data_IF_375879398914
#
_entry.id   IF_375879398914
#
_cell.length_a   1.000
_cell.length_b   1.000
_cell.length_c   1.000
_cell.angle_alpha   90.00
_cell.angle_beta   90.00
_cell.angle_gamma   90.00
#
_symmetry.space_group_name_H-M   'P 1'
#
loop_
_entity.id
_entity.type
_entity.pdbx_description
1 polymer ?
#
# COMPACT_ATOMS: atom_id res chain seq x y z
N UNK A 1 -28.09 -9.41 9.44
CA UNK A 1 -26.58 -9.86 8.76
C UNK A 1 -25.45 -11.04 10.08
N UNK A 2 -25.63 -11.95 10.28
CA UNK A 2 -24.57 -12.53 11.29
C UNK A 2 -23.57 -12.73 10.38
N UNK A 3 -22.52 -11.70 11.15
CA UNK A 3 -21.23 -11.51 11.31
C UNK A 3 -20.48 -12.70 11.90
N UNK A 4 -19.17 -13.99 11.43
CA UNK A 4 -19.03 -14.61 11.73
C UNK A 4 -17.93 -14.22 13.14
N UNK A 5 -17.97 -14.40 14.20
CA UNK A 5 -17.27 -13.52 15.14
C UNK A 5 -16.34 -14.64 15.69
N UNK A 6 -15.41 -14.81 15.19
CA UNK A 6 -13.92 -15.51 16.34
C UNK A 6 -14.11 -14.95 17.05
N UNK A 7 -14.78 -15.72 18.36
CA UNK A 7 -14.92 -15.97 19.88
C UNK A 7 -13.38 -17.01 19.68
N UNK A 8 -12.31 -16.29 21.01
CA UNK A 8 -11.87 -17.67 22.08
C UNK A 8 -12.68 -19.10 22.33
N UNK A 9 -12.41 -19.46 21.52
CA UNK A 9 -13.60 -21.27 21.76
C UNK A 9 -13.37 -21.91 23.01
N UNK A 10 -13.81 -21.04 23.67
CA UNK A 10 -14.30 -21.48 25.38
C UNK A 10 -15.96 -21.39 25.24
N UNK A 11 -16.77 -22.67 25.48
CA UNK A 11 -18.25 -22.64 25.64
C UNK A 11 -18.92 -21.46 26.59
N UNK A 12 -17.79 -21.30 27.43
CA UNK A 12 -18.35 -20.14 28.84
C UNK A 12 -17.74 -19.48 28.98
N UNK A 13 -17.39 -18.88 28.07
CA UNK A 13 -16.84 -17.19 28.26
C UNK A 13 -16.02 -16.45 26.67
N UNK A 14 -16.70 -15.49 26.27
CA UNK A 14 -15.65 -14.84 25.51
C UNK A 14 -15.25 -13.31 25.13
N UNK A 15 -13.79 -13.73 24.69
CA UNK A 15 -13.03 -12.00 24.79
C UNK A 15 -12.81 -11.74 23.85
N UNK A 16 -13.72 -10.42 23.11
CA UNK A 16 -13.48 -9.44 22.07
C UNK A 16 -13.07 -8.56 21.84
N UNK A 17 -12.65 -7.69 20.94
CA UNK A 17 -12.40 -6.59 20.62
C UNK A 17 -12.90 -5.89 19.51
N UNK A 18 -13.58 -4.79 19.55
CA UNK A 18 -14.30 -4.49 18.12
C UNK A 18 -14.10 -3.47 18.24
N UNK A 19 -14.17 -2.85 17.00
CA UNK A 19 -13.28 -1.72 16.58
C UNK A 19 -14.63 -0.95 15.97
N UNK A 20 -15.12 0.14 16.10
CA UNK A 20 -16.02 1.13 15.42
C UNK A 20 -15.24 1.69 14.09
N UNK A 21 -16.19 1.00 12.71
CA UNK A 21 -15.74 1.25 11.63
C UNK A 21 -16.61 0.62 10.55
N UNK A 22 -17.10 1.27 9.96
CA UNK A 22 -17.95 0.64 8.46
C UNK A 22 -16.89 0.49 7.89
N UNK A 23 -15.74 0.70 7.79
CA UNK A 23 -14.69 0.73 6.54
C UNK A 23 -14.12 -1.12 6.79
N UNK A 24 -13.95 -1.68 5.11
CA UNK A 24 -13.37 -3.28 5.73
C UNK A 24 -12.05 -3.32 4.92
N UNK A 25 -10.84 -3.31 5.49
CA UNK A 25 -9.81 -3.93 4.68
C UNK A 25 -9.72 -5.23 4.19
N UNK A 26 -8.46 -5.16 3.75
CA UNK A 26 -8.12 -6.91 3.13
C UNK A 26 -8.53 -7.96 4.18
N UNK A 27 -9.39 -8.94 3.52
CA UNK A 27 -9.79 -10.05 4.17
C UNK A 27 -10.74 -10.29 5.26
N UNK A 28 -11.48 -8.65 4.90
CA UNK A 28 -12.85 -8.10 5.84
C UNK A 28 -12.25 -7.82 7.38
N UNK A 29 -11.32 -7.49 7.45
CA UNK A 29 -10.75 -6.35 8.69
C UNK A 29 -11.14 -5.62 8.54
N UNK A 30 -11.06 -4.84 10.18
CA UNK A 30 -11.82 -3.41 10.46
C UNK A 30 -10.68 -2.80 9.60
N UNK A 31 -10.89 -1.74 8.96
CA UNK A 31 -10.06 -0.91 8.31
C UNK A 31 -10.15 0.80 8.88
N UNK A 32 -9.19 1.51 8.82
CA UNK A 32 -9.27 3.19 9.19
C UNK A 32 -8.31 3.64 8.07
N UNK A 33 -8.76 4.92 7.91
CA UNK A 33 -7.89 5.95 7.04
C UNK A 33 -7.63 7.46 7.61
N UNK A 34 -5.83 6.98 7.41
CA UNK A 34 -5.26 8.08 8.14
C UNK A 34 -4.99 9.05 7.37
N UNK A 35 -4.33 10.48 7.13
CA UNK A 35 -3.54 11.24 6.52
C UNK A 35 -2.14 11.60 7.10
N UNK A 36 -1.50 12.49 7.02
CA UNK A 36 -0.51 13.21 7.93
C UNK A 36 -0.93 14.53 8.66
N UNK A 37 -1.88 15.16 7.94
CA UNK A 37 -2.70 16.62 8.56
C UNK A 37 -3.81 16.20 9.10
N UNK A 38 -4.51 14.50 9.00
CA UNK A 38 -5.37 13.80 9.77
C UNK A 38 -5.20 12.74 10.14
N UNK A 39 -4.47 12.64 11.19
CA UNK A 39 -4.34 11.12 11.47
C UNK A 39 -5.42 10.40 12.61
N UNK A 40 -5.76 9.24 11.78
CA UNK A 40 -7.22 9.02 12.03
C UNK A 40 -6.84 8.06 13.82
N UNK A 41 -7.79 8.40 14.51
CA UNK A 41 -8.83 8.30 15.82
C UNK A 41 -9.44 6.70 15.66
N UNK A 42 -8.77 5.76 16.22
CA UNK A 42 -9.42 4.04 16.05
C UNK A 42 -9.85 4.47 17.60
N UNK A 43 -11.78 3.97 17.51
CA UNK A 43 -12.11 3.60 18.65
C UNK A 43 -13.34 2.56 18.27
N UNK A 44 -13.29 1.96 19.72
CA UNK A 44 -14.07 0.29 19.50
C UNK A 44 -13.87 0.16 21.74
N UNK A 45 -14.68 -1.12 21.50
CA UNK A 45 -14.73 -1.31 22.95
C UNK A 45 -14.06 -2.82 23.22
N UNK A 46 -13.43 -3.51 24.15
CA UNK A 46 -13.32 -4.50 24.88
C UNK A 46 -14.28 -5.30 25.68
N UNK A 47 -14.44 -6.47 24.87
CA UNK A 47 -15.88 -7.11 25.92
C UNK A 47 -15.39 -8.66 26.41
N UNK A 48 -15.32 -8.70 27.60
CA UNK A 48 -15.21 -10.06 28.61
C UNK A 48 -16.58 -10.38 28.72
N UNK A 49 -17.20 -11.39 28.28
CA UNK A 49 -18.43 -12.25 28.82
C UNK A 49 -18.25 -13.54 29.48
N UNK A 50 -18.36 -13.78 30.66
CA UNK A 50 -18.32 -15.25 31.79
C UNK A 50 -19.81 -15.37 32.15
N UNK A 51 -20.28 -16.97 32.17
CA UNK A 51 -21.08 -17.33 32.80
C UNK A 51 -21.40 -17.89 33.74
N UNK A 52 -19.93 -17.98 34.43
CA UNK A 52 -19.42 -18.20 36.24
C UNK A 52 -18.55 -17.59 36.70
N UNK A 53 -18.50 -17.61 37.67
CA UNK A 53 -17.57 -16.94 38.31
C UNK A 53 -16.11 -17.88 38.38
N UNK A 54 -15.02 -16.66 37.70
CA UNK A 54 -13.76 -16.87 37.34
C UNK A 54 -12.39 -16.68 37.59
N UNK A 55 -11.39 -17.72 37.72
CA UNK A 55 -10.02 -17.72 38.59
C UNK A 55 -9.49 -16.37 37.22
N UNK A 56 -9.17 -14.93 37.57
CA UNK A 56 -8.11 -14.40 36.53
C UNK A 56 -8.06 -13.45 37.57
N UNK A 57 -7.17 -12.60 37.09
CA UNK A 57 -7.07 -10.95 37.31
C UNK A 57 -7.75 -10.05 36.30
N UNK A 58 -7.34 -8.65 36.44
CA UNK A 58 -8.24 -7.59 35.40
C UNK A 58 -7.54 -7.98 34.10
N UNK A 59 -8.80 -6.97 33.48
CA UNK A 59 -8.18 -7.17 31.60
C UNK A 59 -7.30 -6.15 30.89
N UNK A 60 -6.65 -6.33 30.31
CA UNK A 60 -5.57 -5.43 29.54
C UNK A 60 -5.70 -5.31 28.03
N UNK A 61 -5.46 -4.20 27.63
CA UNK A 61 -5.72 -4.15 25.98
C UNK A 61 -4.39 -3.06 25.79
N UNK A 62 -3.69 -4.20 25.16
CA UNK A 62 -2.65 -3.59 24.32
C UNK A 62 -2.69 -3.02 22.96
N UNK A 63 -2.42 -1.68 22.22
CA UNK A 63 -2.11 -1.43 20.91
C UNK A 63 -1.33 -1.30 20.74
N UNK A 64 -0.95 -1.51 19.80
CA UNK A 64 0.97 -1.75 19.29
C UNK A 64 1.11 -1.23 17.39
N UNK A 65 1.63 -1.01 17.09
CA UNK A 65 1.61 -0.54 15.64
C UNK A 65 3.23 -1.56 15.22
N UNK A 66 3.53 -2.07 14.62
CA UNK A 66 4.91 -2.93 14.58
C UNK A 66 5.25 -3.10 13.35
N UNK A 67 6.70 -2.81 12.94
CA UNK A 67 7.06 -3.22 11.96
C UNK A 67 7.68 -4.21 11.76
N UNK A 68 7.87 -5.40 11.42
CA UNK A 68 8.57 -6.86 11.31
C UNK A 68 9.25 -7.02 10.20
N UNK A 69 10.45 -7.60 10.00
CA UNK A 69 11.06 -8.41 8.88
C UNK A 69 11.31 -9.42 9.71
N UNK A 70 11.37 -10.84 8.89
CA UNK A 70 11.97 -12.21 9.09
C UNK A 70 12.30 -12.66 7.79
N UNK A 71 13.28 -13.28 7.97
CA UNK A 71 14.20 -14.55 6.59
C UNK A 71 15.02 -15.31 7.38
N UNK A 72 15.15 -16.44 6.34
CA UNK A 72 15.99 -17.75 6.43
C UNK A 72 16.99 -17.36 5.71
N UNK A 73 17.99 -17.87 5.87
CA UNK A 73 19.44 -18.12 4.82
C UNK A 73 20.08 -19.62 5.19
N UNK A 74 20.51 -20.80 4.28
CA UNK A 74 20.60 -21.65 4.60
C UNK A 74 22.69 -21.50 4.19
N UNK A 75 23.45 -22.19 5.23
CA UNK A 75 24.61 -21.63 5.21
C UNK A 75 25.50 -22.95 5.11
N UNK A 76 25.25 -24.02 4.35
CA UNK A 76 25.65 -25.24 4.35
C UNK A 76 24.43 -26.35 5.09
N UNK A 77 25.17 -26.94 6.40
CA UNK A 77 24.50 -27.27 7.06
C UNK A 77 23.50 -26.06 8.09
N UNK A 78 24.38 -25.13 8.44
CA UNK A 78 23.93 -24.11 9.08
C UNK A 78 22.57 -23.27 8.92
N UNK A 79 21.19 -23.04 9.97
CA UNK A 79 20.14 -22.35 9.77
C UNK A 79 20.33 -21.59 9.89
N UNK A 80 20.30 -20.39 9.73
CA UNK A 80 20.28 -19.04 9.97
C UNK A 80 18.94 -18.00 10.03
N UNK A 81 18.10 -17.74 11.19
CA UNK A 81 16.85 -16.53 10.96
C UNK A 81 17.24 -15.77 11.50
N UNK A 82 17.16 -14.12 10.28
CA UNK A 82 16.86 -13.30 11.34
C UNK A 82 15.62 -12.74 11.24
N UNK A 83 16.01 -11.94 12.52
CA UNK A 83 14.55 -11.10 12.45
C UNK A 83 14.88 -9.60 13.42
N UNK A 84 13.88 -8.59 12.67
CA UNK A 84 14.14 -7.57 13.17
C UNK A 84 12.65 -6.87 13.68
N UNK A 85 12.55 -6.14 14.30
CA UNK A 85 11.40 -5.37 14.96
C UNK A 85 11.52 -4.51 15.08
N UNK A 86 10.45 -3.27 15.06
CA UNK A 86 10.53 -1.95 15.44
C UNK A 86 8.84 -1.43 15.97
N UNK A 87 8.86 -1.61 16.83
CA UNK A 87 7.59 -0.52 17.86
C UNK A 87 7.90 0.83 17.64
N UNK A 88 6.40 1.13 16.85
CA UNK A 88 6.45 2.44 16.33
C UNK A 88 5.75 3.65 16.71
N UNK A 89 4.26 2.52 17.67
CA UNK A 89 3.55 3.17 18.92
C UNK A 89 3.30 2.28 19.29
N UNK A 90 2.56 2.59 20.45
CA UNK A 90 2.25 1.28 21.63
C UNK A 90 1.34 2.26 22.98
N UNK A 91 0.30 1.83 23.10
CA UNK A 91 -0.64 2.35 24.25
C UNK A 91 -1.21 1.13 25.22
N UNK A 92 -0.85 0.97 26.08
CA UNK A 92 -1.89 0.21 27.15
C UNK A 92 -3.09 0.95 28.02
N UNK A 93 -3.98 -0.40 27.83
CA UNK A 93 -5.16 0.12 28.56
C UNK A 93 -5.30 -0.93 30.44
N UNK A 94 -5.58 -0.50 30.96
CA UNK A 94 -5.99 -1.57 32.18
C UNK A 94 -7.70 -1.49 32.49
N UNK A 95 -7.90 -2.18 32.72
CA UNK A 95 -9.29 -2.20 33.15
C UNK A 95 -9.79 -3.09 34.23
N UNK A 96 -10.15 -2.55 35.33
CA UNK A 96 -10.89 -3.41 36.50
C UNK A 96 -12.18 -3.93 36.24
N UNK A 97 -12.05 -5.43 36.58
CA UNK A 97 -13.29 -6.27 36.48
C UNK A 97 -13.94 -6.46 37.89
N UNK A 98 -15.50 -6.66 37.97
CA UNK A 98 -15.88 -6.80 38.79
C UNK A 98 -15.23 -8.43 39.36
N UNK A 99 -14.86 -8.69 41.07
CA UNK A 99 -14.18 -9.40 41.54
C UNK A 99 -15.12 -9.80 42.89
N UNK A 100 -15.26 -10.99 43.34
CA UNK A 100 -16.35 -11.50 44.21
C UNK A 100 -15.33 -11.56 45.29
N UNK A 101 -14.34 -12.10 45.27
CA UNK A 101 -13.28 -12.00 45.91
C UNK A 101 -11.52 -12.06 44.97
N UNK A 102 -10.57 -11.95 45.87
CA UNK A 102 -9.65 -11.57 45.02
C UNK A 102 -8.93 -12.68 44.12
N UNK A 103 -8.92 -12.49 42.93
CA UNK A 103 -8.43 -13.54 41.77
C UNK A 103 -9.32 -14.37 41.44
N UNK A 104 -10.67 -13.75 41.87
CA UNK A 104 -12.07 -14.62 40.80
C UNK A 104 -13.04 -13.48 40.32
N UNK A 105 -13.11 -13.08 39.46
CA UNK A 105 -13.69 -12.87 38.44
C UNK A 105 -15.22 -12.72 38.71
N UNK A 106 -16.36 -11.60 39.06
CA UNK A 106 -17.68 -12.73 39.00
C UNK A 106 -18.15 -12.71 37.87
N UNK A 107 -19.02 -13.72 37.47
CA UNK A 107 -20.34 -13.95 36.25
C UNK A 107 -20.55 -12.77 35.82
N UNK A 108 -20.65 -12.38 34.44
CA UNK A 108 -21.27 -11.57 33.94
C UNK A 108 -20.66 -10.96 32.81
N UNK A 109 -21.11 -9.54 32.17
CA UNK A 109 -20.51 -9.27 31.10
C UNK A 109 -19.59 -7.82 31.33
N UNK A 110 -18.46 -7.33 31.16
CA UNK A 110 -17.99 -6.34 31.14
C UNK A 110 -17.28 -5.66 29.89
N UNK A 111 -17.92 -4.54 29.37
CA UNK A 111 -17.82 -3.68 28.04
C UNK A 111 -16.93 -2.55 28.87
N UNK A 112 -15.65 -2.35 27.78
CA UNK A 112 -14.56 -1.06 28.11
C UNK A 112 -14.60 -0.38 26.89
N UNK A 113 -14.50 0.90 26.80
CA UNK A 113 -14.45 1.42 25.51
C UNK A 113 -13.35 1.92 25.57
N UNK A 114 -12.94 2.41 24.67
CA UNK A 114 -11.34 2.86 24.38
C UNK A 114 -11.02 3.66 23.27
N UNK A 115 -10.01 4.65 23.04
CA UNK A 115 -10.03 5.66 22.34
C UNK A 115 -8.44 5.70 21.98
N UNK A 116 -7.96 5.38 20.64
CA UNK A 116 -6.33 5.34 20.24
C UNK A 116 -6.16 6.42 19.43
N UNK A 117 -5.61 7.91 19.46
CA UNK A 117 -4.99 8.36 18.19
C UNK A 117 -3.91 8.15 17.91
N UNK A 118 -3.50 7.84 16.37
CA UNK A 118 -2.81 7.45 15.45
C UNK A 118 -1.66 8.71 15.39
N UNK A 119 -0.49 8.56 15.57
CA UNK A 119 0.39 9.16 15.18
C UNK A 119 0.85 9.99 14.04
N UNK A 120 0.69 11.24 13.79
CA UNK A 120 1.17 11.58 11.96
C UNK A 120 2.50 10.96 11.79
N UNK A 121 2.66 10.42 10.44
CA UNK A 121 3.42 9.67 9.39
C UNK A 121 3.29 8.07 9.58
N UNK A 122 2.30 7.20 10.46
CA UNK A 122 2.78 6.33 10.56
C UNK A 122 2.25 5.87 9.03
N UNK A 123 3.17 4.62 8.63
CA UNK A 123 2.52 4.06 7.81
C UNK A 123 1.60 3.19 7.64
N UNK A 124 1.17 3.12 6.14
CA UNK A 124 -0.23 1.76 5.84
C UNK A 124 0.70 0.61 6.25
N UNK A 125 -0.61 -0.07 6.55
CA UNK A 125 -0.60 -1.93 7.07
C UNK A 125 0.16 -2.44 5.58
N UNK A 126 1.06 -3.21 5.96
CA UNK A 126 1.56 -3.70 4.92
C UNK A 126 1.78 -5.43 5.25
N UNK A 127 1.33 -6.27 4.69
CA UNK A 127 1.36 -8.11 4.50
C UNK A 127 2.65 -8.12 3.41
N UNK A 128 3.33 -8.85 3.99
CA UNK A 128 4.39 -9.80 3.01
C UNK A 128 4.59 -11.14 3.82
N UNK A 129 5.35 -11.68 2.80
CA UNK A 129 5.94 -13.26 3.17
C UNK A 129 7.16 -13.17 4.39
N UNK A 130 7.96 -11.85 4.05
CA UNK A 130 9.24 -11.47 5.02
C UNK A 130 9.46 -10.14 5.39
N UNK A 131 8.06 -9.81 5.26
CA UNK A 131 8.29 -8.02 5.81
C UNK A 131 6.96 -7.91 5.76
N UNK A 132 6.29 -7.37 7.38
CA UNK A 132 4.76 -6.93 7.23
C UNK A 132 4.80 -5.71 8.63
N UNK A 133 4.07 -4.97 8.42
CA UNK A 133 3.76 -3.86 9.54
C UNK A 133 2.05 -4.07 9.96
N UNK A 134 1.93 -4.28 10.84
CA UNK A 134 0.63 -4.15 11.61
C UNK A 134 0.44 -3.29 12.83
N UNK A 135 -0.93 -2.99 12.92
CA UNK A 135 -1.65 -2.45 13.42
C UNK A 135 -2.47 -3.67 14.35
N UNK A 136 -2.64 -3.86 15.75
CA UNK A 136 -2.72 -4.69 16.75
C UNK A 136 -3.21 -4.43 18.01
N UNK A 137 -4.55 -5.19 18.03
CA UNK A 137 -4.86 -4.64 19.70
C UNK A 137 -4.63 -6.26 20.06
N UNK A 138 -4.51 -6.30 21.67
CA UNK A 138 -4.31 -7.37 22.14
C UNK A 138 -4.95 -7.62 23.48
N UNK A 139 -6.09 -8.16 23.69
CA UNK A 139 -6.51 -7.98 25.05
C UNK A 139 -6.36 -9.29 25.92
N UNK A 140 -5.65 -9.27 26.80
CA UNK A 140 -5.31 -10.11 27.86
C UNK A 140 -5.72 -10.23 29.16
N UNK A 141 -6.62 -11.39 29.66
CA UNK A 141 -6.93 -11.58 31.12
C UNK A 141 -5.91 -12.52 31.34
N UNK A 142 -4.86 -11.84 32.71
CA UNK A 142 -4.41 -13.08 33.59
C UNK A 142 -4.86 -13.83 34.26
N UNK A 143 -4.15 -15.08 33.95
CA UNK A 143 -4.58 -16.63 34.96
C UNK A 143 -3.27 -16.50 35.71
N UNK A 144 -3.88 -16.85 36.98
CA UNK A 144 -2.76 -17.72 38.18
C UNK A 144 -2.14 -19.04 37.50
N UNK A 145 -0.69 -18.90 37.46
CA UNK A 145 -0.25 -19.74 37.24
C UNK A 145 -1.17 -21.31 38.00
N UNK A 146 -0.79 -22.66 37.60
CA UNK A 146 -0.43 -22.76 35.80
C UNK A 146 -1.16 -22.92 34.58
N UNK A 147 -2.27 -21.57 34.97
CA UNK A 147 -3.40 -21.75 34.03
C UNK A 147 -2.46 -20.65 32.77
N UNK A 148 -2.78 -20.48 31.50
CA UNK A 148 -1.60 -19.94 30.69
C UNK A 148 -3.14 -18.71 30.63
N UNK A 149 -2.81 -17.62 30.22
CA UNK A 149 -3.74 -16.13 29.76
C UNK A 149 -4.78 -16.59 28.94
N UNK A 150 -5.97 -15.79 29.00
CA UNK A 150 -7.04 -15.63 27.73
C UNK A 150 -6.52 -14.38 27.10
N UNK A 151 -6.08 -14.70 25.53
CA UNK A 151 -5.83 -13.80 24.57
C UNK A 151 -6.41 -13.61 23.41
N UNK A 152 -6.55 -12.34 23.16
CA UNK A 152 -7.56 -12.28 22.26
C UNK A 152 -6.81 -11.47 21.42
N UNK A 153 -6.63 -11.55 19.68
CA UNK A 153 -6.03 -10.36 18.94
C UNK A 153 -6.66 -9.94 17.98
N UNK A 154 -6.89 -8.84 17.81
CA UNK A 154 -7.47 -7.95 16.37
C UNK A 154 -6.52 -7.07 15.94
N UNK A 155 -6.75 -7.59 14.83
CA UNK A 155 -5.47 -6.50 13.80
C UNK A 155 -6.72 -5.69 12.81
N UNK A 156 -6.39 -4.18 12.54
CA UNK A 156 -6.44 -3.86 11.89
C UNK A 156 -6.06 -2.65 10.63
N UNK A 157 -6.51 -2.56 9.63
CA UNK A 157 -6.06 -2.48 8.22
C UNK A 157 -5.48 -0.65 8.62
N UNK A 158 -5.06 -0.24 8.48
CA UNK A 158 -4.88 1.48 8.30
C UNK A 158 -4.35 1.50 7.14
N UNK A 159 -4.86 2.46 6.36
CA UNK A 159 -4.77 3.14 5.02
C UNK A 159 -3.81 4.49 5.50
N UNK A 160 -2.97 4.67 5.59
CA UNK A 160 -2.42 6.14 5.39
C UNK A 160 -2.13 6.62 4.15
N UNK A 161 -3.26 7.45 3.51
CA UNK A 161 -3.10 8.84 2.49
C UNK A 161 -2.24 9.81 2.68
N UNK A 162 -1.00 9.81 1.91
CA UNK A 162 -0.43 11.05 1.92
C UNK A 162 -0.74 12.33 1.52
N UNK A 163 -2.13 13.13 1.69
CA UNK A 163 -2.25 13.80 0.84
C UNK A 163 -1.52 15.04 0.73
N UNK A 164 -1.63 15.55 -0.79
CA UNK A 164 -0.98 16.50 -1.35
C UNK A 164 -1.90 17.82 -0.32
N UNK A 165 -1.77 17.78 0.85
CA UNK A 165 -1.69 19.18 1.62
C UNK A 165 -0.44 19.86 1.23
N UNK A 166 -0.79 20.46 0.19
CA UNK A 166 -0.37 21.82 0.10
C UNK A 166 -0.89 22.65 -1.28
N UNK A 167 -1.76 23.44 -0.86
CA UNK A 167 -2.73 24.45 -1.43
C UNK A 167 -3.61 23.61 -2.19
N UNK A 168 -5.01 24.19 -2.41
CA UNK A 168 -5.97 23.56 -3.28
C UNK A 168 -5.71 24.39 -5.18
N UNK A 169 -4.61 24.86 -4.71
CA UNK A 169 -3.88 25.68 -6.00
C UNK A 169 -2.91 24.88 -6.32
N UNK A 170 -2.07 24.06 -5.78
CA UNK A 170 -1.17 23.22 -6.23
C UNK A 170 -1.36 22.37 -7.65
N UNK A 171 -0.87 22.10 -8.21
CA UNK A 171 -0.87 21.48 -9.35
C UNK A 171 -0.35 20.16 -8.98
N UNK A 172 -0.48 19.13 -9.39
CA UNK A 172 0.26 17.96 -9.00
C UNK A 172 1.12 17.99 -9.80
N UNK A 173 2.43 17.51 -9.72
CA UNK A 173 4.07 18.00 -10.13
C UNK A 173 3.83 16.42 -10.77
N UNK A 174 3.69 16.95 -12.42
CA UNK A 174 3.96 15.87 -12.96
C UNK A 174 5.21 14.92 -13.13
N UNK A 175 4.67 13.58 -13.16
CA UNK A 175 6.46 13.09 -13.53
C UNK A 175 7.06 12.46 -14.77
N UNK A 176 7.88 13.24 -15.26
CA UNK A 176 7.97 13.44 -16.40
C UNK A 176 9.30 12.69 -16.31
N UNK A 177 9.24 11.81 -17.39
CA UNK A 177 10.85 11.12 -18.28
C UNK A 177 11.01 11.43 -19.64
N UNK A 178 12.35 12.46 -19.82
CA UNK A 178 12.60 12.92 -21.17
C UNK A 178 14.06 12.57 -21.53
N UNK A 179 14.35 12.44 -23.00
CA UNK A 179 15.69 11.64 -23.31
C UNK A 179 15.53 11.79 -25.04
N UNK A 180 16.50 11.55 -25.57
CA UNK A 180 17.27 11.11 -26.84
C UNK A 180 17.61 9.37 -27.01
N UNK A 181 16.52 8.63 -27.68
CA UNK A 181 16.52 7.03 -27.84
C UNK A 181 17.77 6.54 -28.87
N UNK A 182 18.79 6.02 -28.72
CA UNK A 182 19.71 5.75 -29.26
C UNK A 182 20.46 7.25 -30.37
N UNK A 183 20.65 8.15 -29.38
CA UNK A 183 20.75 9.39 -30.25
C UNK A 183 19.87 10.05 -31.44
N UNK A 184 18.66 9.56 -31.58
CA UNK A 184 18.19 9.74 -33.05
C UNK A 184 16.31 10.10 -32.85
N UNK A 185 16.15 9.64 -31.74
CA UNK A 185 14.53 9.48 -31.70
C UNK A 185 14.20 10.02 -30.27
N UNK A 186 13.94 11.45 -30.00
CA UNK A 186 13.27 12.13 -28.87
C UNK A 186 12.02 11.52 -28.17
N UNK A 187 11.98 11.33 -27.29
CA UNK A 187 10.55 10.87 -26.36
C UNK A 187 10.44 11.90 -24.72
N UNK A 188 9.06 11.91 -24.69
CA UNK A 188 9.27 12.16 -23.32
C UNK A 188 7.82 11.08 -23.06
N UNK A 189 7.76 10.59 -21.75
CA UNK A 189 6.70 9.84 -21.04
C UNK A 189 6.48 10.46 -19.38
N UNK A 190 5.65 10.39 -19.33
CA UNK A 190 4.24 11.44 -18.30
C UNK A 190 3.67 10.57 -17.53
N UNK A 191 3.34 10.77 -16.07
CA UNK A 191 2.54 10.39 -15.29
C UNK A 191 1.64 11.35 -14.82
N UNK A 192 0.42 12.33 -14.04
CA UNK A 192 -0.40 13.17 -14.01
C UNK A 192 0.51 13.76 -12.52
N UNK A 193 1.05 12.67 -11.82
CA UNK A 193 2.19 12.47 -10.26
C UNK A 193 2.75 11.44 -10.20
N UNK A 194 3.72 11.94 -9.55
CA UNK A 194 4.54 10.69 -8.85
C UNK A 194 4.13 9.83 -7.76
N UNK A 195 3.09 10.50 -7.37
CA UNK A 195 2.20 9.66 -6.00
C UNK A 195 0.93 8.73 -6.65
N UNK A 196 0.86 7.59 -6.54
CA UNK A 196 -0.28 6.93 -7.43
C UNK A 196 -0.57 5.78 -5.97
N UNK A 197 -2.42 5.98 -6.13
CA UNK A 197 -2.62 5.53 -5.32
C UNK A 197 -3.08 3.95 -5.63
N UNK A 198 -2.75 2.96 -4.82
CA UNK A 198 -3.36 1.49 -4.41
C UNK A 198 -4.91 1.40 -5.47
N UNK A 199 -5.13 0.63 -6.59
CA UNK A 199 -6.15 0.23 -7.12
C UNK A 199 -7.05 1.00 -8.41
N UNK A 200 -5.85 2.48 -8.24
CA UNK A 200 -6.15 3.03 -8.94
C UNK A 200 -5.99 2.93 -10.54
N UNK A 201 -6.46 3.84 -11.49
CA UNK A 201 -6.29 3.21 -13.10
C UNK A 201 -5.84 4.62 -13.32
N UNK A 202 -4.59 4.61 -13.71
CA UNK A 202 -3.42 5.98 -13.80
C UNK A 202 -3.35 6.17 -15.22
N UNK A 203 -3.18 7.24 -15.69
CA UNK A 203 -3.09 7.11 -17.62
C UNK A 203 -1.44 7.27 -17.42
N UNK A 204 -1.04 7.00 -18.37
CA UNK A 204 0.71 7.18 -18.64
C UNK A 204 0.88 7.53 -19.95
N UNK A 205 1.35 8.65 -20.21
CA UNK A 205 1.09 8.97 -21.76
C UNK A 205 2.89 9.22 -22.11
N UNK A 206 2.83 8.48 -23.19
CA UNK A 206 4.17 8.32 -23.91
C UNK A 206 4.27 9.07 -25.40
N UNK A 207 5.18 10.17 -25.70
CA UNK A 207 5.31 10.63 -27.01
C UNK A 207 6.66 10.76 -27.88
N UNK A 208 6.33 10.39 -28.91
CA UNK A 208 7.95 10.40 -29.86
C UNK A 208 7.51 11.22 -30.36
N UNK A 209 8.78 12.34 -30.76
CA UNK A 209 9.04 13.26 -31.93
C UNK A 209 9.61 12.71 -32.52
N UNK A 210 9.56 13.21 -33.87
CA UNK A 210 10.59 13.06 -35.58
C UNK A 210 11.76 12.99 -35.00
N UNK A 211 12.20 11.98 -35.78
CA UNK A 211 13.88 11.22 -35.81
C UNK A 211 14.63 12.91 -36.30
N UNK A 212 16.13 12.83 -35.17
CA UNK A 212 16.22 14.04 -35.64
C UNK A 212 16.96 14.38 -36.99
N UNK A 213 16.94 15.60 -37.41
CA UNK A 213 17.81 15.51 -39.16
C UNK A 213 19.00 14.95 -39.00
N UNK A 214 20.24 15.09 -38.49
CA UNK A 214 21.32 14.31 -38.34
C UNK A 214 21.59 12.96 -37.85
N UNK A 215 20.42 12.35 -37.91
CA UNK A 215 19.97 10.66 -37.89
C UNK A 215 19.88 9.84 -39.57
N UNK A 216 20.43 8.88 -39.80
CA UNK A 216 19.92 8.31 -40.98
C UNK A 216 18.39 7.75 -41.20
N UNK A 217 17.90 8.50 -40.08
CA UNK A 217 16.20 7.29 -40.21
C UNK A 217 15.23 9.30 -40.23
N UNK A 218 15.96 10.28 -40.31
CA UNK A 218 15.07 11.20 -40.62
C UNK A 218 14.15 10.95 -41.74
N UNK A 219 12.44 11.66 -41.34
CA UNK A 219 11.65 11.27 -42.32
C UNK A 219 10.99 9.53 -41.97
N UNK A 220 11.73 8.84 -41.56
CA UNK A 220 11.24 7.45 -41.30
C UNK A 220 10.13 7.51 -40.10
N UNK A 221 9.04 6.33 -40.80
CA UNK A 221 8.20 6.22 -39.83
C UNK A 221 8.25 5.50 -38.39
N UNK A 222 8.31 5.82 -37.40
CA UNK A 222 8.39 4.64 -35.92
C UNK A 222 7.05 3.87 -36.00
N UNK A 223 7.38 2.66 -35.94
CA UNK A 223 6.56 1.37 -35.89
C UNK A 223 6.85 0.42 -34.43
N UNK A 224 5.92 0.43 -33.96
CA UNK A 224 6.49 -0.17 -32.48
C UNK A 224 5.43 -1.48 -32.79
N UNK A 225 6.43 -2.84 -32.46
CA UNK A 225 6.07 -3.99 -32.96
C UNK A 225 5.36 -4.47 -31.70
N UNK A 226 5.59 -4.40 -30.35
CA UNK A 226 5.13 -4.97 -29.17
C UNK A 226 5.50 -3.74 -27.96
N UNK A 227 4.57 -3.56 -27.01
CA UNK A 227 4.63 -2.54 -25.56
C UNK A 227 4.34 -3.38 -24.53
N UNK A 228 5.09 -3.39 -23.70
CA UNK A 228 4.31 -3.78 -22.29
C UNK A 228 4.40 -2.68 -20.92
N UNK A 229 4.05 -2.93 -19.94
CA UNK A 229 3.96 -2.03 -18.80
C UNK A 229 3.96 -2.69 -17.61
N UNK A 230 5.14 -2.56 -16.98
CA UNK A 230 5.37 -3.56 -15.79
C UNK A 230 5.60 -2.48 -14.41
N UNK A 231 5.05 -2.89 -13.44
CA UNK A 231 5.04 -2.21 -11.99
C UNK A 231 5.82 -3.16 -11.46
N UNK A 232 6.68 -2.82 -11.23
CA UNK A 232 7.56 -3.46 -9.82
C UNK A 232 8.15 -3.50 -8.33
N UNK A 233 7.52 -3.93 -7.56
CA UNK A 233 8.08 -3.59 -6.46
C UNK A 233 9.14 -4.29 -6.01
N UNK A 234 10.25 -3.36 -5.03
CA UNK A 234 11.21 -3.72 -4.85
C UNK A 234 11.03 -3.84 -3.06
N UNK A 235 11.44 -4.86 -2.53
CA UNK A 235 11.40 -5.18 -0.78
C UNK A 235 13.09 -5.14 -0.28
N UNK A 236 13.27 -4.08 0.67
CA UNK A 236 14.79 -4.21 1.36
C UNK A 236 14.53 -4.73 2.73
N UNK A 237 14.80 -5.27 3.52
CA UNK A 237 14.92 -5.98 5.20
C UNK A 237 16.08 -5.66 5.26
N UNK A 238 15.92 -5.54 6.32
CA UNK A 238 16.94 -5.20 7.29
C UNK A 238 17.31 -6.03 8.35
N UNK A 239 18.50 -6.23 8.63
CA UNK A 239 19.15 -6.66 10.51
C UNK A 239 20.29 -6.43 10.47
N UNK A 240 20.82 -6.43 12.16
CA UNK A 240 22.05 -5.68 12.24
C UNK A 240 23.24 -6.39 11.69
N UNK A 241 23.13 -8.07 11.23
CA UNK A 241 24.21 -8.81 10.70
C UNK A 241 24.61 -9.49 9.09
N UNK A 242 22.68 -9.06 8.57
CA UNK A 242 22.47 -9.26 7.10
C UNK A 242 21.15 -8.51 6.70
N UNK A 243 21.61 -8.37 5.40
CA UNK A 243 20.22 -7.51 4.86
C UNK A 243 19.19 -8.81 3.90
N UNK A 244 18.37 -8.13 3.04
CA UNK A 244 17.50 -9.38 1.78
C UNK A 244 16.99 -8.42 1.13
N UNK A 245 17.38 -8.73 -0.26
CA UNK A 245 16.31 -7.52 -1.06
C UNK A 245 15.90 -8.71 -2.00
N UNK A 246 14.22 -8.52 -2.31
CA UNK A 246 13.35 -9.19 -3.42
C UNK A 246 12.38 -8.01 -4.02
N UNK A 247 12.71 -8.83 -5.39
CA UNK A 247 11.75 -8.09 -6.18
C UNK A 247 10.74 -8.66 -6.90
N UNK A 248 9.40 -7.89 -6.66
CA UNK A 248 8.38 -8.69 -6.98
C UNK A 248 7.68 -7.42 -8.16
N UNK A 249 6.99 -8.57 -9.37
CA UNK A 249 6.64 -8.17 -10.78
C UNK A 249 5.17 -7.97 -10.04
N UNK A 250 4.38 -7.11 -9.35
CA UNK A 250 3.39 -6.38 -9.18
C UNK A 250 2.39 -6.29 -9.99
N UNK A 251 2.45 -6.16 -11.41
CA UNK A 251 1.73 -5.76 -12.36
C UNK A 251 2.33 -6.09 -13.74
N UNK A 252 1.82 -6.50 -15.02
CA UNK A 252 2.38 -6.94 -16.07
C UNK A 252 0.93 -6.53 -17.05
N UNK A 253 1.36 -5.62 -17.97
CA UNK A 253 0.16 -5.33 -18.88
C UNK A 253 0.86 -5.45 -20.04
N UNK A 254 0.06 -6.36 -21.10
CA UNK A 254 0.51 -6.41 -22.50
C UNK A 254 -0.56 -5.11 -23.21
N UNK A 255 0.20 -4.48 -23.82
CA UNK A 255 -0.37 -3.26 -24.96
C UNK A 255 -0.43 -3.36 -26.13
N UNK A 256 -2.30 -3.89 -26.33
CA UNK A 256 -2.23 -4.84 -27.67
C UNK A 256 -2.89 -3.88 -28.74
N UNK A 257 -3.19 -2.74 -28.30
CA UNK A 257 -4.16 -1.71 -29.14
C UNK A 257 -3.11 -1.00 -30.20
N UNK A 258 -3.60 -0.91 -31.19
CA UNK A 258 -2.66 0.30 -32.60
C UNK A 258 -2.15 1.08 -32.66
N UNK A 259 -0.74 1.14 -32.74
CA UNK A 259 0.13 2.22 -32.02
C UNK A 259 0.03 3.44 -33.31
N UNK A 260 -0.05 4.65 -33.36
CA UNK A 260 0.07 5.75 -34.06
C UNK A 260 1.32 5.37 -35.04
N UNK A 261 1.39 5.51 -36.12
CA UNK A 261 2.63 5.75 -37.14
C UNK A 261 2.41 6.85 -37.46
N UNK A 262 3.64 7.27 -38.10
CA UNK A 262 3.45 8.68 -38.84
C UNK A 262 5.41 8.84 -38.50
N UNK A 263 5.38 9.58 -39.90
CA UNK A 263 6.90 10.24 -39.58
C UNK A 263 7.15 11.96 -38.76
N UNK A 264 5.91 12.56 -38.29
CA UNK A 264 5.96 13.36 -37.81
C UNK A 264 5.92 13.46 -35.81
N UNK A 265 6.27 11.92 -35.64
CA UNK A 265 6.30 11.94 -34.57
C UNK A 265 4.78 11.82 -33.64
N UNK A 266 4.40 11.25 -32.84
CA UNK A 266 3.19 10.54 -31.78
C UNK A 266 2.85 10.81 -30.43
N UNK A 267 1.72 11.01 -29.86
CA UNK A 267 1.58 10.80 -28.33
C UNK A 267 0.50 9.71 -28.51
N UNK A 268 0.63 8.77 -27.14
CA UNK A 268 0.04 8.09 -26.70
C UNK A 268 -0.36 7.82 -25.40
N UNK A 269 -1.97 7.74 -24.60
CA UNK A 269 -2.14 7.42 -23.38
C UNK A 269 -1.92 5.82 -23.04
N UNK A 270 -1.39 5.43 -21.86
CA UNK A 270 -1.86 3.68 -21.86
C UNK A 270 -2.46 3.88 -20.30
N UNK A 271 -3.52 3.27 -20.08
CA UNK A 271 -4.35 3.60 -18.76
C UNK A 271 -4.07 1.50 -17.64
N UNK A 272 -3.06 2.19 -16.89
CA UNK A 272 -2.58 1.21 -15.99
C UNK A 272 -3.10 1.07 -14.81
N UNK A 273 -3.73 0.34 -14.46
CA UNK A 273 -4.48 -0.67 -13.44
C UNK A 273 -3.84 -0.83 -12.60
N UNK A 274 -3.83 -0.34 -11.44
CA UNK A 274 -2.89 -0.43 -10.27
C UNK A 274 -3.45 -1.40 -9.55
N UNK A 275 -2.53 -2.46 -9.05
CA UNK A 275 -2.82 -3.84 -8.49
C UNK A 275 -2.99 -2.94 -6.80
N UNK A 276 -4.35 -3.41 -6.26
CA UNK A 276 -4.41 -3.42 -4.76
C UNK A 276 -3.75 -3.62 -3.63
N UNK A 277 -4.11 -3.58 -2.48
CA UNK A 277 -3.94 -3.50 -1.54
C UNK A 277 -4.92 -5.06 -0.88
N UNK A 278 -4.14 -5.97 -0.52
CA UNK A 278 -2.89 -6.61 0.05
C UNK A 278 -1.83 -6.88 -1.27
N UNK A 279 -2.47 -6.87 -2.18
CA UNK A 279 -1.01 -7.60 -3.40
C UNK A 279 -0.15 -7.12 -3.65
N UNK A 280 -0.54 -5.41 -3.50
CA UNK A 280 1.10 -4.49 -3.40
C UNK A 280 1.19 -3.87 -2.32
N UNK A 281 1.97 -3.31 -2.03
CA UNK A 281 2.05 -2.40 -0.57
C UNK A 281 2.26 -0.74 -0.92
N UNK A 282 1.81 -0.19 -0.35
CA UNK A 282 2.35 1.59 -0.04
C UNK A 282 3.37 1.52 -0.12
N UNK A 283 4.27 2.36 -0.86
CA UNK A 283 5.94 2.86 -0.35
C UNK A 283 6.10 3.21 0.74
N UNK A 284 6.82 2.50 1.76
CA UNK A 284 6.39 2.27 3.48
C UNK A 284 8.45 2.35 3.53
N UNK A 285 8.75 3.70 4.27
CA UNK A 285 10.18 3.41 4.91
C UNK A 285 9.66 3.07 6.43
N UNK A 286 10.47 1.92 7.56
CA UNK A 286 10.59 1.77 8.63
C UNK A 286 12.06 1.15 8.49
N UNK A 287 13.16 1.21 9.72
CA UNK A 287 13.87 0.59 10.14
C UNK A 287 14.02 -0.76 9.85
N UNK A 288 13.55 -1.96 10.02
CA UNK A 288 13.47 -3.28 9.56
C UNK A 288 12.72 -3.45 7.94
N UNK A 289 12.81 -2.65 7.47
CA UNK A 289 11.86 -2.70 6.24
C UNK A 289 11.67 -1.65 5.39
N UNK A 290 11.79 -1.52 4.20
CA UNK A 290 11.60 -0.51 3.19
C UNK A 290 10.78 -1.04 1.88
N UNK A 291 9.80 -0.23 1.16
CA UNK A 291 8.99 -0.85 -0.11
C UNK A 291 9.23 0.48 -0.98
N UNK A 292 9.80 0.17 -2.45
CA UNK A 292 9.70 1.28 -3.33
C UNK A 292 8.96 -0.03 -4.37
N UNK A 293 8.95 1.12 -5.41
CA UNK A 293 7.86 1.33 -7.31
C UNK A 293 8.67 1.57 -7.86
N UNK A 294 8.99 1.37 -9.07
CA UNK A 294 9.05 1.60 -10.38
C UNK A 294 8.07 0.96 -11.28
N UNK A 295 7.27 2.38 -12.04
CA UNK A 295 6.76 1.48 -13.40
C UNK A 295 7.89 1.79 -14.41
N UNK A 296 7.40 0.54 -15.48
CA UNK A 296 8.52 0.29 -16.86
C UNK A 296 7.46 0.46 -17.80
N UNK A 297 7.50 1.19 -18.90
CA UNK A 297 7.24 0.78 -20.46
C UNK A 297 8.73 0.08 -20.78
N UNK A 298 8.06 -1.04 -21.93
CA UNK A 298 9.19 -1.29 -22.71
C UNK A 298 8.73 -1.67 -23.74
N UNK A 299 9.55 -1.18 -24.81
CA UNK A 299 8.60 -0.93 -26.03
C UNK A 299 10.10 -1.91 -27.30
N UNK A 300 9.02 -2.53 -28.49
CA UNK A 300 10.00 -3.44 -29.51
C UNK A 300 9.46 -1.78 -30.36
N UNK A 301 10.70 -1.34 -31.04
CA UNK A 301 10.47 -0.45 -31.94
C UNK A 301 11.34 -0.71 -33.37
N UNK A 302 10.63 -0.10 -34.16
CA UNK A 302 12.03 -0.04 -35.56
C UNK A 302 11.28 0.96 -36.28
N UNK A 303 11.94 1.19 -37.69
CA UNK A 303 11.82 1.74 -38.91
C UNK A 303 10.46 1.22 -39.43
N UNK A 304 9.63 2.30 -40.79
CA UNK A 304 9.15 1.68 -41.63
C UNK A 304 10.24 0.36 -42.35
N UNK A 305 11.72 1.06 -42.62
CA UNK A 305 12.65 0.40 -43.64
C UNK A 305 13.18 -0.93 -42.79
N UNK A 306 12.98 -0.95 -41.78
CA UNK A 306 13.56 -2.21 -41.07
C UNK A 306 12.78 -3.17 -40.91
N UNK A 307 12.87 -4.65 -40.68
CA UNK A 307 12.60 -6.17 -40.49
C UNK A 307 11.81 -5.75 -39.33
N UNK A 308 10.64 -6.50 -38.96
CA UNK A 308 10.30 -7.00 -37.63
C UNK A 308 11.56 -7.60 -36.49
N UNK A 309 12.31 -8.40 -37.33
CA UNK A 309 13.77 -9.11 -37.03
C UNK A 309 14.42 -8.48 -36.51
N UNK A 310 14.63 -6.63 -36.76
CA UNK A 310 15.86 -5.86 -37.08
C UNK A 310 15.27 -4.63 -35.13
N UNK A 311 13.98 -5.40 -34.77
CA UNK A 311 13.33 -4.26 -34.02
C UNK A 311 14.15 -4.32 -32.92
N UNK A 312 14.37 -3.41 -32.06
CA UNK A 312 15.09 -2.84 -30.87
C UNK A 312 14.10 -2.27 -29.47
N UNK A 313 15.21 -2.52 -28.39
CA UNK A 313 14.08 -2.69 -27.41
C UNK A 313 14.08 -1.12 -26.61
N UNK A 314 13.25 -0.45 -26.15
CA UNK A 314 13.23 1.17 -26.00
C UNK A 314 12.45 0.75 -24.21
N UNK A 315 13.37 1.22 -23.31
CA UNK A 315 12.58 1.66 -22.30
C UNK A 315 12.62 2.88 -21.44
N UNK A 316 11.53 2.89 -20.64
CA UNK A 316 11.50 3.94 -19.59
C UNK A 316 11.25 3.19 -18.34
N UNK A 317 12.01 4.43 -17.22
CA UNK A 317 11.87 3.72 -16.10
C UNK A 317 11.13 4.79 -15.19
N UNK A 318 10.08 4.82 -14.52
CA UNK A 318 9.91 5.83 -13.50
C UNK A 318 9.84 5.45 -12.24
N UNK A 319 10.19 6.25 -11.22
CA UNK A 319 10.28 6.01 -9.73
C UNK A 319 8.64 6.51 -9.56
N UNK A 320 7.76 5.56 -8.85
CA UNK A 320 6.57 6.01 -8.22
C UNK A 320 6.57 5.71 -6.98
N UNK A 321 5.86 6.37 -6.71
CA UNK A 321 5.62 6.70 -4.56
C UNK A 321 3.88 6.13 -4.46
N UNK A 322 3.86 4.65 -4.03
CA UNK A 322 2.43 4.02 -4.14
C UNK A 322 2.05 4.80 -2.71
N UNK A 323 1.25 5.11 -2.71
CA UNK A 323 -0.01 5.33 -1.50
C UNK A 323 -1.12 5.03 -1.28
N UNK A 324 -1.58 4.71 0.00
CA UNK A 324 -3.01 3.96 0.30
C UNK A 324 -4.23 4.35 -0.66
N UNK A 325 -4.82 3.34 -1.19
CA UNK A 325 -6.22 4.13 -1.68
C UNK A 325 -6.75 5.49 -0.59
N UNK A 326 -7.73 6.22 -1.25
CA UNK A 326 -8.76 6.90 -0.58
C UNK A 326 -9.81 6.43 0.18
N UNK A 327 -10.23 6.93 1.15
CA UNK A 327 -11.83 6.61 1.66
C UNK A 327 -12.75 6.75 0.12
N UNK A 328 -13.47 5.59 0.38
CA UNK A 328 -14.59 5.36 -0.89
C UNK A 328 -15.43 6.70 -0.88
N UNK A 329 -15.88 7.56 0.61
CA UNK A 329 -16.72 8.71 0.04
C UNK A 329 -15.67 10.12 -0.30
N UNK A 330 -14.48 10.01 -0.31
CA UNK A 330 -14.09 10.77 -0.39
C UNK A 330 -13.05 10.85 -1.67
N UNK A 331 -13.96 10.15 -3.08
CA UNK A 331 -13.87 10.55 -4.20
C UNK A 331 -13.80 11.50 -4.54
N UNK A 332 -12.60 12.54 -5.14
CA UNK A 332 -12.99 14.05 -5.60
C UNK A 332 -14.08 13.83 -6.49
N UNK A 333 -14.73 15.00 -6.61
CA UNK A 333 -15.18 15.79 -7.81
C UNK A 333 -13.77 15.66 -8.35
N UNK A 334 -14.07 14.78 -9.25
CA UNK A 334 -12.74 15.22 -10.61
C UNK A 334 -13.20 16.00 -11.27
N UNK A 335 -13.53 17.43 -11.08
CA UNK A 335 -13.69 18.68 -11.51
C UNK A 335 -12.56 18.71 -12.81
N UNK A 336 -12.89 17.64 -13.81
CA UNK A 336 -12.18 18.14 -15.09
C UNK A 336 -11.78 19.81 -14.86
N UNK A 337 -10.64 20.35 -15.32
CA UNK A 337 -10.22 21.55 -15.47
C UNK A 337 -11.28 21.88 -16.57
N UNK A 338 -12.30 23.11 -15.92
CA UNK A 338 -13.33 23.67 -17.06
C UNK A 338 -12.56 24.28 -17.85
N UNK A 339 -12.37 24.09 -18.67
CA UNK A 339 -11.93 25.26 -20.02
C UNK A 339 -13.04 26.03 -19.98
N UNK A 340 -12.47 27.06 -19.60
CA UNK A 340 -13.15 28.73 -20.03
C UNK A 340 -13.05 28.74 -21.53
N UNK A 341 -14.39 27.97 -21.95
CA UNK A 341 -14.23 28.71 -23.53
C UNK A 341 -13.73 30.00 -23.47
N UNK A 342 -12.88 29.76 -24.34
CA UNK A 342 -12.00 31.34 -24.70
C UNK A 342 -13.27 31.76 -25.66
N UNK A 343 -13.30 33.18 -25.66
CA UNK A 343 -14.48 34.23 -26.17
C UNK A 343 -13.77 34.03 -27.48
N UNK A 344 -14.73 33.67 -28.23
CA UNK A 344 -14.24 34.03 -29.52
C UNK A 344 -14.52 35.66 -29.86
N UNK A 345 -13.63 36.50 -29.35
CA UNK A 345 -13.57 38.06 -29.57
C UNK A 345 -13.13 38.04 -30.96
N UNK A 346 -14.00 37.71 -32.41
CA UNK A 346 -13.98 38.12 -33.43
C UNK A 346 -14.93 39.66 -33.12
N UNK A 347 -14.74 40.91 -33.08
CA UNK A 347 -14.73 42.10 -34.28
C UNK A 347 -13.81 43.07 -34.06
#
# INVERSE_FOLDING_TARGET
MRLFRPKTKDEHRSLEVNIYTDYKGPFGLPAVYSTPEAPATIRGYVEFDCFEDFTAGDLDLHFRVKSEAKWDRHYGEAHVVYHSKEVLQEENFHYDLPHVKPGVVAAGRSKHEFEVQLQPLLPSSVKGSRGWLSYRFTATLHRPFPRRDIVFKQDIWCFNTIQNAASPDRIPEQLMSTGVWENCLPYSCCLPSEKVALGSLVPMTIRFDPFLQESGHFGQQLVVVSAVVKLKQYTYLWHKRDTYNEKKEALTLDVDDEWPSGSHGWERTIMVPITPAPRLSATTYTKPMRKTHKLKLIMKIRTNSQSDKEAKEFRVEMDVTMTAPRPPHELPNEQLPKYSELDDADD
#
